data_IF_803184781680
#
_entry.id   IF_803184781680
#
_cell.length_a   1.000
_cell.length_b   1.000
_cell.length_c   1.000
_cell.angle_alpha   90.00
_cell.angle_beta   90.00
_cell.angle_gamma   90.00
#
_symmetry.space_group_name_H-M   'P 1'
#
loop_
_entity.id
_entity.type
_entity.pdbx_description
1 polymer ?
#
# COMPACT_ATOMS: atom_id res chain seq x y z
N UNK A 1 -11.30 7.75 -11.06
CA UNK A 1 -10.80 6.42 -10.54
C UNK A 1 -11.37 5.95 -9.42
N UNK A 2 -11.94 5.51 -8.90
CA UNK A 2 -12.47 5.63 -7.60
C UNK A 2 -13.28 3.99 -6.99
N UNK A 3 -13.82 3.67 -5.80
CA UNK A 3 -14.62 2.54 -5.39
C UNK A 3 -15.45 2.88 -6.42
N UNK A 4 -16.11 1.62 -7.40
CA UNK A 4 -17.09 1.59 -8.55
C UNK A 4 -18.18 0.77 -7.69
N UNK A 5 -18.21 -0.40 -6.87
CA UNK A 5 -19.47 -0.51 -6.26
C UNK A 5 -19.01 -1.56 -4.80
N UNK A 6 -19.61 -1.03 -3.88
CA UNK A 6 -19.79 -1.63 -2.72
C UNK A 6 -20.44 -3.34 -3.10
N UNK A 7 -19.56 -4.41 -3.20
CA UNK A 7 -19.98 -5.95 -3.79
C UNK A 7 -20.77 -6.59 -2.51
N UNK A 8 -19.91 -6.30 -1.18
CA UNK A 8 -21.26 -6.74 -0.32
C UNK A 8 -20.98 -6.26 1.31
N UNK A 9 -22.39 -5.46 1.49
CA UNK A 9 -22.88 -4.47 2.68
C UNK A 9 -22.47 -4.74 4.04
N UNK A 10 -22.56 -6.15 4.20
CA UNK A 10 -22.51 -6.55 4.89
C UNK A 10 -20.87 -6.83 5.63
N UNK A 11 -20.04 -7.35 4.92
CA UNK A 11 -18.38 -7.81 5.23
C UNK A 11 -17.67 -6.54 5.10
N UNK A 12 -18.37 -5.34 4.59
CA UNK A 12 -17.42 -4.45 3.94
C UNK A 12 -16.72 -4.18 3.17
N UNK A 13 -16.65 -5.43 2.38
CA UNK A 13 -15.42 -6.10 1.29
C UNK A 13 -15.49 -5.22 0.20
N UNK A 14 -14.48 -4.73 -0.45
CA UNK A 14 -14.75 -3.72 -1.93
C UNK A 14 -13.93 -4.33 -2.75
N UNK A 15 -14.50 -5.04 -3.89
CA UNK A 15 -13.56 -5.13 -4.83
C UNK A 15 -13.45 -4.07 -5.11
N UNK A 16 -12.04 -3.27 -5.48
CA UNK A 16 -11.57 -2.55 -6.29
C UNK A 16 -10.86 -2.61 -7.77
N UNK A 17 -11.44 -2.24 -8.51
CA UNK A 17 -10.54 -2.61 -10.10
C UNK A 17 -9.62 -3.06 -10.39
N UNK A 18 -8.60 -2.75 -9.12
CA UNK A 18 -7.20 -3.34 -9.18
C UNK A 18 -6.75 -3.59 -8.16
N UNK A 19 -5.85 -5.13 -7.85
CA UNK A 19 -5.35 -5.70 -6.81
C UNK A 19 -3.40 -4.64 -6.29
N UNK A 20 -3.43 -4.41 -5.41
CA UNK A 20 -2.10 -3.90 -5.29
C UNK A 20 -1.39 -4.22 -4.72
N UNK A 21 -0.13 -4.89 -5.00
CA UNK A 21 0.75 -6.03 -4.08
C UNK A 21 1.94 -5.57 -4.02
N UNK A 22 2.83 -5.79 -3.40
CA UNK A 22 4.07 -5.76 -2.61
C UNK A 22 4.78 -6.77 -3.90
N UNK A 23 5.82 -6.47 -4.43
CA UNK A 23 6.57 -7.45 -5.14
C UNK A 23 7.94 -7.21 -4.79
N UNK A 24 8.53 -5.90 -4.22
CA UNK A 24 9.71 -6.11 -4.10
C UNK A 24 10.04 -5.21 -2.58
N UNK A 25 10.60 -5.26 -1.50
CA UNK A 25 10.48 -4.27 -0.84
C UNK A 25 11.98 -3.93 -0.13
N UNK A 26 12.19 -2.80 -0.22
CA UNK A 26 13.40 -2.35 0.95
C UNK A 26 13.41 -1.41 2.00
N UNK A 27 13.89 -2.14 2.99
CA UNK A 27 13.93 -1.28 4.78
C UNK A 27 15.18 -1.41 4.96
N UNK A 28 15.30 0.24 5.31
CA UNK A 28 16.65 1.05 5.82
C UNK A 28 16.05 0.84 7.63
N UNK A 29 16.80 0.32 8.35
CA UNK A 29 16.84 0.58 9.66
C UNK A 29 17.48 1.89 10.33
N UNK A 30 17.13 3.56 10.81
CA UNK A 30 18.11 3.79 11.22
C UNK A 30 18.60 3.98 12.18
N UNK A 31 17.44 4.01 12.61
CA UNK A 31 17.18 3.93 14.66
C UNK A 31 16.65 2.79 15.12
N UNK A 32 17.15 2.42 16.32
CA UNK A 32 16.43 0.94 17.29
C UNK A 32 15.39 2.01 17.97
N UNK A 33 14.20 0.96 17.71
CA UNK A 33 13.64 1.34 19.25
C UNK A 33 13.77 1.09 21.12
N UNK A 34 13.42 1.66 21.49
CA UNK A 34 13.83 1.24 23.13
C UNK A 34 13.07 0.04 23.47
N UNK A 35 14.01 -0.72 24.49
CA UNK A 35 13.52 -1.92 24.76
C UNK A 35 11.70 -1.88 25.39
N UNK A 36 11.15 -2.72 24.41
CA UNK A 36 9.87 -2.68 24.64
C UNK A 36 9.30 -1.73 23.46
N UNK A 37 9.60 -1.30 22.54
CA UNK A 37 9.04 -0.42 21.28
C UNK A 37 8.57 0.81 22.37
N UNK A 38 7.89 1.35 20.74
CA UNK A 38 7.40 2.62 21.24
C UNK A 38 5.94 2.41 21.09
N UNK A 39 5.14 3.70 21.96
CA UNK A 39 3.56 3.73 21.16
C UNK A 39 2.76 3.86 20.59
N UNK A 40 3.72 5.33 19.84
CA UNK A 40 3.07 5.39 18.55
C UNK A 40 4.41 6.03 17.44
N UNK A 41 4.47 5.73 16.31
CA UNK A 41 5.34 6.04 15.10
C UNK A 41 4.52 6.92 14.65
N UNK A 42 4.67 7.85 13.64
CA UNK A 42 4.16 8.64 12.48
C UNK A 42 4.96 8.59 11.38
N UNK A 43 4.06 7.74 10.31
CA UNK A 43 3.82 7.35 9.01
C UNK A 43 3.53 8.14 8.31
N UNK A 44 4.41 8.43 6.96
CA UNK A 44 4.37 9.35 5.71
C UNK A 44 5.14 8.41 4.53
N UNK A 45 3.41 8.02 3.79
CA UNK A 45 3.75 7.07 2.65
C UNK A 45 3.56 8.08 1.47
N UNK A 46 4.27 8.30 0.33
CA UNK A 46 4.23 8.47 -0.93
C UNK A 46 4.16 7.89 -1.97
N UNK A 47 3.22 7.70 -3.16
CA UNK A 47 3.69 7.30 -4.19
C UNK A 47 4.45 8.11 -4.75
N UNK A 48 5.61 7.71 -5.52
CA UNK A 48 6.49 8.62 -6.20
C UNK A 48 6.80 8.09 -7.51
N UNK A 49 5.90 7.42 -7.96
CA UNK A 49 5.67 7.09 -9.05
C UNK A 49 4.45 5.98 -9.51
N UNK A 50 3.36 6.03 -10.44
CA UNK A 50 2.11 5.52 -10.77
C UNK A 50 2.41 5.16 -12.41
N UNK A 51 2.80 4.54 -12.94
CA UNK A 51 2.85 4.45 -14.30
C UNK A 51 3.28 2.68 -14.61
N UNK A 52 2.37 2.88 -16.12
CA UNK A 52 2.35 0.84 -16.55
C UNK A 52 1.99 -0.25 -15.73
N UNK A 53 1.29 0.15 -15.09
CA UNK A 53 0.67 -0.49 -13.81
C UNK A 53 1.35 -0.86 -12.74
N UNK A 54 2.17 -0.34 -12.33
CA UNK A 54 3.17 -0.26 -11.20
C UNK A 54 3.32 1.40 -10.24
N UNK A 55 3.12 1.24 -9.49
CA UNK A 55 3.76 2.02 -8.14
C UNK A 55 4.93 2.19 -7.70
N UNK A 56 5.50 2.80 -7.54
CA UNK A 56 6.49 2.81 -6.57
C UNK A 56 6.29 3.78 -5.40
N UNK A 57 6.61 3.30 -4.55
CA UNK A 57 6.06 3.78 -3.42
C UNK A 57 7.50 4.16 -1.74
N UNK A 58 7.30 5.26 -1.47
CA UNK A 58 8.30 5.52 -0.25
C UNK A 58 7.20 5.56 0.89
N UNK A 59 8.01 4.79 1.88
CA UNK A 59 7.39 5.13 3.56
C UNK A 59 7.85 5.47 4.70
N UNK A 60 8.03 6.45 5.09
CA UNK A 60 9.13 7.13 6.10
C UNK A 60 8.56 6.89 7.40
N UNK A 61 9.02 6.39 8.58
CA UNK A 61 8.82 6.36 9.82
C UNK A 61 9.36 7.34 11.08
N UNK A 62 8.46 7.92 11.56
CA UNK A 62 9.52 8.77 12.85
C UNK A 62 8.81 8.13 14.29
N UNK A 63 9.81 9.01 15.34
CA UNK A 63 9.37 8.85 16.52
C UNK A 63 8.51 9.90 16.70
N UNK A 64 8.61 9.90 18.17
CA UNK A 64 7.24 11.37 18.68
C UNK A 64 8.28 12.24 18.63
N UNK A 65 9.56 12.20 18.77
CA UNK A 65 10.56 13.50 18.82
C UNK A 65 10.80 13.94 17.05
N UNK A 66 10.15 13.16 16.24
CA UNK A 66 9.89 13.74 14.61
C UNK A 66 12.05 12.94 14.42
N UNK A 67 11.92 11.98 14.96
CA UNK A 67 13.78 11.54 14.41
C UNK A 67 13.09 10.49 13.14
N UNK A 68 14.43 10.28 12.42
CA UNK A 68 13.71 9.57 11.25
C UNK A 68 13.89 7.84 11.67
N UNK A 69 13.28 6.82 11.88
CA UNK A 69 13.52 5.22 12.53
C UNK A 69 13.60 4.63 10.95
N UNK A 70 12.68 4.94 10.31
CA UNK A 70 13.41 3.63 9.42
C UNK A 70 12.79 4.25 7.57
N UNK A 71 13.46 4.11 7.09
CA UNK A 71 13.09 4.55 5.29
C UNK A 71 12.70 2.91 4.71
N UNK A 72 11.69 2.70 3.73
CA UNK A 72 11.24 1.50 3.11
C UNK A 72 11.22 2.41 1.36
N UNK A 73 11.42 1.36 0.20
CA UNK A 73 11.30 1.72 -0.83
C UNK A 73 10.34 0.16 -1.28
N UNK A 74 9.08 0.85 -1.64
CA UNK A 74 8.20 -1.02 -2.70
C UNK A 74 7.87 -0.60 -3.83
N UNK A 75 8.16 -1.53 -4.41
CA UNK A 75 7.76 -1.95 -5.79
C UNK A 75 5.94 -2.64 -5.89
N UNK A 76 5.30 -2.18 -6.42
CA UNK A 76 4.03 -2.76 -6.28
C UNK A 76 3.46 -2.67 -7.34
N UNK A 77 3.19 -4.16 -8.28
CA UNK A 77 2.07 -4.17 -9.12
C UNK A 77 0.65 -3.59 -9.04
N UNK A 78 0.05 -3.03 -9.66
CA UNK A 78 -1.28 -3.14 -9.94
C UNK A 78 -2.32 -3.97 -10.82
N UNK A 79 -2.76 -4.83 -10.59
CA UNK A 79 -3.12 -5.70 -11.22
C UNK A 79 -4.77 -5.74 -11.42
N UNK A 80 -4.81 -4.80 -12.50
CA UNK A 80 -6.55 -4.55 -13.34
C UNK A 80 -7.43 -5.91 -13.58
N UNK A 81 -8.36 -6.02 -12.72
CA UNK A 81 -9.52 -7.21 -12.87
C UNK A 81 -10.58 -6.67 -13.66
N UNK A 82 -10.76 -5.54 -14.14
CA UNK A 82 -11.71 -4.65 -15.01
C UNK A 82 -11.94 -6.00 -16.18
N UNK A 83 -10.80 -6.46 -16.70
CA UNK A 83 -11.24 -7.96 -18.06
C UNK A 83 -11.89 -8.77 -17.70
N UNK A 84 -11.23 -8.81 -16.30
CA UNK A 84 -11.47 -10.95 -15.85
C UNK A 84 -13.29 -10.61 -15.53
N UNK A 85 -13.65 -9.82 -15.80
CA UNK A 85 -14.94 -9.76 -14.93
C UNK A 85 -16.50 -9.14 -15.91
N UNK A 86 -15.22 -8.76 -16.69
CA UNK A 86 -16.27 -8.39 -18.56
C UNK A 86 -16.37 -10.24 -19.25
N UNK A 87 -15.47 -11.13 -19.01
CA UNK A 87 -15.95 -12.80 -19.36
C UNK A 87 -16.65 -13.17 -18.83
N UNK A 88 -17.12 -12.70 -17.39
CA UNK A 88 -17.96 -13.53 -16.20
C UNK A 88 -19.20 -13.25 -16.48
N UNK A 89 -19.79 -11.99 -17.26
CA UNK A 89 -21.28 -11.76 -17.72
C UNK A 89 -21.91 -12.39 -18.81
N UNK A 90 -20.66 -12.98 -19.45
CA UNK A 90 -20.82 -13.56 -20.71
C UNK A 90 -21.68 -15.17 -20.77
N UNK A 91 -21.88 -15.40 -19.64
CA UNK A 91 -21.77 -16.62 -19.14
C UNK A 91 -23.12 -16.74 -18.61
#
# INVERSE_FOLDING_TARGET
MGVVKIVDAESGSYRAPAMITSLATSIEIKKLLPPGGTKWLFMRAQAKEIKDGRLSMEVMMFDEGMELVALSQQLCPIIDFSRTMANKQKL
#
